data_IF_776075574108
#
_entry.id   IF_776075574108
#
_cell.length_a   1.000
_cell.length_b   1.000
_cell.length_c   1.000
_cell.angle_alpha   90.00
_cell.angle_beta   90.00
_cell.angle_gamma   90.00
#
_symmetry.space_group_name_H-M   'P 1'
#
loop_
_entity.id
_entity.type
_entity.pdbx_description
1 polymer ?
#
# COMPACT_ATOMS: atom_id res chain seq x y z
N UNK A 1 -12.67 -16.50 -17.95
CA UNK A 1 -12.71 -17.68 -17.37
C UNK A 1 -12.02 -17.86 -16.24
N UNK A 2 -10.82 -17.32 -16.49
CA UNK A 2 -9.93 -17.29 -14.77
C UNK A 2 -10.48 -16.29 -13.39
N UNK A 3 -10.98 -15.59 -13.95
CA UNK A 3 -11.56 -14.58 -13.01
C UNK A 3 -13.03 -14.60 -12.27
N UNK A 4 -13.70 -15.54 -12.79
CA UNK A 4 -14.84 -16.06 -12.50
C UNK A 4 -14.67 -17.44 -11.28
N UNK A 5 -13.50 -18.08 -10.82
CA UNK A 5 -13.05 -18.50 -10.34
C UNK A 5 -11.84 -18.61 -8.81
N UNK A 6 -11.80 -16.85 -9.14
CA UNK A 6 -11.57 -15.64 -7.86
C UNK A 6 -12.30 -15.18 -7.26
N UNK A 7 -13.38 -14.60 -7.76
CA UNK A 7 -14.62 -14.28 -7.45
C UNK A 7 -15.45 -15.09 -6.25
N UNK A 8 -15.76 -16.17 -7.42
CA UNK A 8 -16.20 -16.99 -6.94
C UNK A 8 -16.00 -18.03 -5.46
N UNK A 9 -14.75 -18.71 -5.73
CA UNK A 9 -13.87 -18.38 -4.10
C UNK A 9 -13.84 -17.49 -3.50
N UNK A 10 -13.69 -16.28 -3.35
CA UNK A 10 -13.97 -15.39 -2.45
C UNK A 10 -15.29 -15.25 -1.75
N UNK A 11 -16.12 -15.18 -2.83
CA UNK A 11 -17.73 -15.45 -2.19
C UNK A 11 -18.16 -16.85 -1.44
N UNK A 12 -17.45 -17.90 -1.63
CA UNK A 12 -17.91 -18.93 -1.12
C UNK A 12 -17.10 -19.12 0.73
N UNK A 13 -15.96 -18.26 0.35
CA UNK A 13 -14.74 -18.32 1.88
C UNK A 13 -15.81 -17.16 2.65
N UNK A 14 -16.43 -16.57 2.47
CA UNK A 14 -16.76 -15.54 2.86
C UNK A 14 -18.41 -15.72 3.24
N UNK A 15 -18.80 -16.73 2.83
CA UNK A 15 -20.00 -17.00 3.21
C UNK A 15 -19.96 -18.33 3.72
N UNK A 16 -18.57 -19.68 3.73
CA UNK A 16 -18.36 -20.76 4.64
C UNK A 16 -17.77 -19.31 5.86
N UNK A 17 -17.57 -18.68 6.15
CA UNK A 17 -16.71 -18.07 7.41
C UNK A 17 -18.07 -17.29 7.97
N UNK A 18 -19.38 -16.66 7.34
CA UNK A 18 -20.42 -16.38 8.13
C UNK A 18 -21.16 -17.84 8.56
N UNK A 19 -21.13 -18.50 8.10
CA UNK A 19 -21.76 -20.18 8.37
C UNK A 19 -20.56 -20.71 10.10
N UNK A 20 -19.87 -20.91 9.68
CA UNK A 20 -18.58 -20.63 10.49
C UNK A 20 -18.78 -19.79 12.08
N UNK A 21 -19.09 -18.57 11.42
CA UNK A 21 -19.12 -18.34 13.00
C UNK A 21 -20.40 -18.28 13.26
N UNK A 22 -21.78 -18.12 12.63
CA UNK A 22 -22.78 -18.38 12.86
C UNK A 22 -22.80 -19.57 13.92
N UNK A 23 -22.56 -21.21 13.29
CA UNK A 23 -22.28 -22.03 14.32
C UNK A 23 -21.13 -21.56 15.27
N UNK A 24 -20.01 -21.33 15.08
CA UNK A 24 -19.53 -20.38 16.76
C UNK A 24 -19.84 -19.77 17.94
N UNK A 25 -20.61 -19.30 17.40
CA UNK A 25 -21.86 -17.98 18.47
C UNK A 25 -22.19 -18.44 18.77
N UNK A 26 -23.37 -19.69 18.28
CA UNK A 26 -24.52 -20.75 19.05
C UNK A 26 -23.28 -21.34 19.52
N UNK A 27 -22.96 -22.40 19.74
CA UNK A 27 -22.00 -22.77 20.21
C UNK A 27 -21.40 -22.53 21.34
N UNK A 28 -21.06 -21.03 21.34
CA UNK A 28 -20.49 -20.28 22.81
C UNK A 28 -21.67 -19.84 23.79
N UNK A 29 -23.06 -19.90 22.72
CA UNK A 29 -23.96 -19.53 23.74
C UNK A 29 -24.27 -20.90 24.21
N UNK A 30 -24.02 -21.88 23.69
CA UNK A 30 -24.94 -23.11 24.52
C UNK A 30 -23.87 -23.51 25.47
N UNK A 31 -22.71 -23.49 25.30
CA UNK A 31 -21.50 -23.57 26.69
C UNK A 31 -21.78 -22.46 27.17
N UNK A 32 -22.08 -21.16 27.70
CA UNK A 32 -22.15 -20.35 28.34
C UNK A 32 -23.78 -21.05 29.20
N UNK A 33 -24.44 -21.65 28.32
CA UNK A 33 -25.79 -21.91 28.57
C UNK A 33 -25.64 -22.92 29.78
N UNK A 34 -24.57 -23.54 29.56
CA UNK A 34 -24.28 -25.11 29.95
C UNK A 34 -23.61 -24.43 31.24
N UNK A 35 -22.64 -24.02 31.20
CA UNK A 35 -22.12 -22.93 32.40
C UNK A 35 -22.84 -22.23 33.53
N UNK A 36 -23.78 -21.89 33.04
CA UNK A 36 -24.85 -20.99 33.91
C UNK A 36 -25.57 -22.07 34.53
N UNK A 37 -26.33 -23.70 33.84
CA UNK A 37 -27.48 -24.43 34.42
C UNK A 37 -26.16 -25.63 35.67
N UNK A 38 -25.33 -25.78 35.11
CA UNK A 38 -24.19 -26.45 35.73
C UNK A 38 -23.23 -25.86 36.84
N UNK A 39 -23.04 -24.89 37.08
CA UNK A 39 -22.43 -23.59 38.25
C UNK A 39 -22.45 -24.13 39.40
N UNK A 40 -23.61 -25.06 40.17
CA UNK A 40 -24.00 -25.48 41.14
C UNK A 40 -23.11 -26.61 41.63
N UNK A 41 -22.34 -27.69 40.15
CA UNK A 41 -21.98 -28.15 40.21
C UNK A 41 -20.19 -28.61 40.10
N UNK A 42 -19.93 -27.76 39.91
CA UNK A 42 -18.41 -27.46 39.54
C UNK A 42 -17.87 -26.51 40.66
N UNK A 43 -16.89 -27.15 41.36
CA UNK A 43 -16.24 -26.42 42.60
C UNK A 43 -15.13 -25.22 41.65
N UNK A 44 -14.44 -24.55 42.18
CA UNK A 44 -13.76 -23.14 42.11
C UNK A 44 -13.14 -23.99 41.39
N UNK A 45 -12.16 -23.20 40.34
CA UNK A 45 -11.48 -23.92 39.06
C UNK A 45 -10.11 -22.89 39.36
N UNK A 46 -9.22 -23.27 40.00
CA UNK A 46 -7.93 -22.49 40.28
C UNK A 46 -7.38 -21.68 39.16
N UNK A 47 -7.97 -20.36 39.56
CA UNK A 47 -7.05 -19.37 38.28
C UNK A 47 -5.66 -19.16 38.37
N UNK A 48 -5.42 -20.39 38.93
CA UNK A 48 -3.31 -20.40 39.02
C UNK A 48 -2.72 -20.53 38.48
N UNK A 49 -2.77 -20.65 37.10
CA UNK A 49 -2.20 -21.48 36.24
C UNK A 49 -1.34 -20.52 34.81
N UNK A 50 -2.05 -19.50 34.64
CA UNK A 50 -1.90 -18.32 33.71
C UNK A 50 -0.72 -17.59 33.74
N UNK A 51 -0.83 -17.18 35.43
CA UNK A 51 0.20 -16.30 35.93
C UNK A 51 2.00 -17.19 36.34
N UNK A 52 2.04 -18.59 36.01
CA UNK A 52 3.66 -18.91 36.27
C UNK A 52 4.45 -19.32 34.59
N UNK A 53 3.68 -18.56 33.60
CA UNK A 53 3.96 -19.29 32.28
C UNK A 53 4.57 -17.59 31.65
N UNK A 54 4.40 -15.97 32.24
CA UNK A 54 4.90 -15.26 31.54
C UNK A 54 6.34 -14.51 32.74
N UNK A 55 6.34 -15.36 33.99
CA UNK A 55 6.99 -15.09 35.06
C UNK A 55 8.92 -15.53 34.51
N UNK A 56 8.59 -16.92 33.70
CA UNK A 56 9.67 -17.41 33.21
C UNK A 56 10.80 -16.84 32.33
N UNK A 57 9.78 -16.41 31.34
CA UNK A 57 10.94 -15.45 30.24
C UNK A 57 11.41 -14.05 30.17
N UNK A 58 10.84 -13.33 31.95
CA UNK A 58 11.34 -11.96 31.94
C UNK A 58 12.46 -12.29 32.89
N UNK A 59 12.75 -13.65 34.00
CA UNK A 59 13.82 -14.06 34.59
C UNK A 59 15.10 -13.95 33.96
N UNK A 60 14.80 -14.82 32.66
CA UNK A 60 16.47 -15.10 32.06
C UNK A 60 17.12 -14.01 30.98
N UNK A 61 16.17 -13.20 30.81
CA UNK A 61 17.00 -11.73 30.70
C UNK A 61 17.43 -10.93 31.49
N UNK A 62 17.76 -11.22 32.55
CA UNK A 62 18.52 -10.11 33.69
C UNK A 62 19.73 -11.06 34.35
N UNK A 63 20.21 -12.65 34.25
CA UNK A 63 20.81 -13.00 35.12
C UNK A 63 22.33 -13.55 33.95
N UNK A 64 22.50 -12.55 32.63
CA UNK A 64 23.46 -12.50 31.68
C UNK A 64 24.57 -11.54 31.63
N UNK A 65 24.52 -10.47 32.61
CA UNK A 65 25.56 -9.62 32.63
C UNK A 65 26.48 -9.42 33.79
N UNK A 66 26.74 -10.53 33.87
CA UNK A 66 28.22 -10.79 34.74
C UNK A 66 29.00 -12.36 34.34
N UNK A 67 29.30 -12.46 33.41
CA UNK A 67 30.89 -13.08 32.78
C UNK A 67 31.59 -12.74 32.13
N UNK A 68 33.18 -12.77 32.88
CA UNK A 68 34.15 -12.00 32.33
C UNK A 68 34.51 -12.27 30.60
N UNK A 69 35.03 -11.27 29.83
CA UNK A 69 36.07 -11.37 28.78
C UNK A 69 37.10 -12.24 28.94
N UNK A 70 36.88 -13.66 28.15
CA UNK A 70 38.13 -14.11 27.73
C UNK A 70 38.05 -13.79 25.91
N UNK A 71 38.64 -13.24 25.79
CA UNK A 71 39.50 -12.72 24.20
C UNK A 71 39.75 -14.15 23.44
N UNK A 72 38.97 -14.65 23.05
CA UNK A 72 39.13 -15.63 21.84
C UNK A 72 38.79 -15.34 20.37
N UNK A 73 39.51 -14.54 19.76
CA UNK A 73 39.53 -14.11 18.30
C UNK A 73 38.99 -15.28 17.70
N UNK A 74 37.81 -16.16 17.95
CA UNK A 74 37.00 -16.77 17.01
C UNK A 74 36.68 -16.12 15.49
N UNK A 75 36.83 -16.10 14.16
CA UNK A 75 36.37 -16.15 13.44
C UNK A 75 34.87 -16.07 13.52
N UNK A 76 33.76 -15.23 13.44
CA UNK A 76 32.34 -15.54 13.47
C UNK A 76 32.08 -16.19 11.98
N UNK A 77 32.01 -17.05 11.54
CA UNK A 77 31.63 -17.93 10.61
C UNK A 77 30.36 -16.71 10.37
N UNK A 78 29.83 -16.23 9.21
CA UNK A 78 28.48 -15.22 8.71
C UNK A 78 27.68 -16.44 8.86
N UNK A 79 26.13 -16.81 9.36
CA UNK A 79 25.87 -17.94 8.99
C UNK A 79 25.11 -17.54 7.57
N UNK A 80 25.31 -18.53 7.01
CA UNK A 80 24.16 -18.25 5.42
C UNK A 80 22.65 -18.71 5.46
N UNK A 81 21.99 -17.43 5.36
CA UNK A 81 20.90 -17.96 5.30
C UNK A 81 20.22 -17.20 4.16
N UNK A 82 19.22 -17.99 3.58
CA UNK A 82 17.97 -17.81 2.82
C UNK A 82 16.57 -18.04 3.29
N UNK A 83 16.17 -16.80 3.54
CA UNK A 83 14.26 -17.12 3.67
C UNK A 83 13.85 -16.41 2.38
N UNK A 84 12.78 -16.85 2.14
CA UNK A 84 11.33 -16.51 1.02
C UNK A 84 10.04 -16.71 1.60
N UNK A 85 9.72 -15.81 1.38
CA UNK A 85 8.19 -15.55 1.88
C UNK A 85 7.29 -15.20 0.96
N UNK A 86 6.03 -15.65 0.56
CA UNK A 86 4.91 -15.65 -0.29
C UNK A 86 3.88 -14.96 0.32
N UNK A 87 3.45 -14.07 -0.11
CA UNK A 87 1.86 -13.51 0.86
C UNK A 87 1.30 -13.25 -0.38
N UNK A 88 -0.40 -12.75 -0.35
CA UNK A 88 -1.16 -12.94 -1.58
C UNK A 88 -0.75 -11.38 -2.14
N UNK A 89 -0.08 -10.60 -2.18
CA UNK A 89 0.24 -9.45 -3.08
C UNK A 89 1.45 -9.32 -3.15
N UNK A 90 2.69 -10.56 -2.16
CA UNK A 90 3.92 -10.08 -2.26
C UNK A 90 4.87 -11.36 -2.49
N UNK A 91 5.77 -11.41 -2.85
CA UNK A 91 6.92 -12.56 -3.14
C UNK A 91 8.16 -11.94 -2.77
N UNK A 92 8.91 -12.05 -1.70
CA UNK A 92 10.42 -11.38 -1.83
C UNK A 92 11.13 -12.35 -1.09
N UNK A 93 12.33 -12.16 -0.87
CA UNK A 93 13.74 -13.16 -0.51
C UNK A 93 14.52 -12.34 0.56
N UNK A 94 14.79 -13.20 1.40
CA UNK A 94 15.93 -12.66 2.53
C UNK A 94 17.32 -13.23 2.40
N UNK A 95 18.44 -12.82 1.81
CA UNK A 95 19.30 -13.50 2.00
C UNK A 95 20.35 -12.88 2.71
N UNK A 96 21.54 -14.05 3.56
CA UNK A 96 22.71 -13.46 4.30
C UNK A 96 23.92 -13.93 3.98
N UNK A 97 25.41 -13.63 3.89
CA UNK A 97 26.07 -14.06 3.43
C UNK A 97 26.95 -13.82 2.60
N UNK A 98 27.85 -14.39 1.41
CA UNK A 98 28.40 -14.15 0.10
C UNK A 98 27.36 -14.06 -0.91
N UNK A 99 26.65 -12.85 -1.16
CA UNK A 99 25.52 -12.78 -1.65
C UNK A 99 26.31 -11.72 -3.05
N UNK A 100 25.99 -12.73 -4.64
CA UNK A 100 26.48 -11.96 -5.47
C UNK A 100 25.28 -12.07 -6.48
N UNK A 101 24.54 -10.38 -7.32
CA UNK A 101 24.16 -9.70 -7.62
C UNK A 101 24.17 -9.87 -8.85
N UNK A 102 23.75 -10.49 -10.39
CA UNK A 102 24.13 -9.89 -11.59
C UNK A 102 23.28 -9.87 -12.57
N UNK A 103 23.30 -8.35 -13.02
CA UNK A 103 22.02 -8.20 -13.48
C UNK A 103 22.23 -8.81 -15.11
N UNK A 104 22.66 -8.69 -15.97
CA UNK A 104 22.58 -8.99 -17.36
C UNK A 104 22.20 -10.54 -16.84
N UNK A 105 22.07 -11.54 -16.14
CA UNK A 105 21.51 -12.54 -16.10
C UNK A 105 20.39 -13.29 -15.31
N UNK A 106 19.97 -12.15 -14.47
CA UNK A 106 18.89 -11.76 -13.52
C UNK A 106 18.85 -12.86 -12.01
N UNK A 107 20.22 -13.02 -11.48
CA UNK A 107 20.60 -13.53 -11.11
C UNK A 107 21.18 -13.33 -9.65
N UNK A 108 20.80 -13.74 -8.38
CA UNK A 108 21.31 -13.89 -7.16
C UNK A 108 21.62 -14.82 -6.71
N UNK A 109 22.70 -14.97 -6.55
CA UNK A 109 23.71 -16.31 -5.57
C UNK A 109 24.02 -15.87 -4.43
N UNK A 110 23.71 -16.84 -3.26
CA UNK A 110 24.12 -17.30 -2.48
C UNK A 110 25.45 -18.06 -2.87
N UNK A 111 26.92 -17.51 -2.22
CA UNK A 111 27.36 -18.56 -2.15
C UNK A 111 28.04 -19.35 -1.11
N UNK A 112 27.99 -20.32 -0.99
CA UNK A 112 27.79 -21.24 0.55
C UNK A 112 29.75 -22.41 0.20
N UNK A 113 30.44 -22.35 1.23
CA UNK A 113 31.51 -23.19 1.39
C UNK A 113 31.13 -24.66 1.99
N UNK A 114 29.91 -24.81 2.77
CA UNK A 114 29.71 -26.15 3.09
C UNK A 114 28.76 -27.02 1.72
N UNK A 115 29.13 -27.67 1.28
CA UNK A 115 28.60 -28.92 0.46
C UNK A 115 26.87 -29.77 1.55
N UNK A 116 26.25 -28.60 1.68
CA UNK A 116 24.86 -29.17 2.46
C UNK A 116 23.35 -29.36 1.61
N UNK A 117 22.81 -29.93 1.98
CA UNK A 117 21.49 -30.25 1.53
C UNK A 117 20.91 -28.76 0.68
N UNK A 118 21.52 -27.81 0.37
CA UNK A 118 20.91 -26.10 0.57
C UNK A 118 20.90 -26.30 -0.96
N UNK A 119 21.85 -27.12 -1.83
CA UNK A 119 21.67 -26.95 -3.35
C UNK A 119 20.32 -27.14 -3.61
N UNK A 120 19.92 -28.73 -3.10
CA UNK A 120 19.07 -29.03 -4.11
C UNK A 120 17.46 -28.53 -3.92
N UNK A 121 17.40 -27.79 -2.67
CA UNK A 121 15.93 -27.03 -2.25
C UNK A 121 15.80 -25.52 -2.56
N UNK A 122 16.87 -24.72 -2.71
CA UNK A 122 16.79 -23.58 -2.88
C UNK A 122 17.07 -22.66 -3.70
N UNK A 123 16.59 -23.06 -5.12
CA UNK A 123 16.29 -21.61 -5.91
C UNK A 123 14.99 -21.30 -6.40
N UNK A 124 14.91 -20.27 -6.16
CA UNK A 124 13.20 -19.59 -6.45
C UNK A 124 13.58 -18.78 -7.13
N UNK A 125 12.81 -18.63 -8.40
CA UNK A 125 12.32 -17.46 -9.09
C UNK A 125 11.20 -16.54 -8.92
N UNK A 126 11.47 -15.41 -9.24
CA UNK A 126 10.62 -14.11 -8.27
C UNK A 126 10.43 -13.02 -9.21
N UNK A 127 9.70 -12.30 -9.08
CA UNK A 127 9.36 -10.69 -10.06
C UNK A 127 9.70 -10.18 -8.82
N UNK A 128 10.35 -9.12 -8.71
CA UNK A 128 10.62 -8.12 -7.37
C UNK A 128 9.78 -7.07 -7.77
N UNK A 129 8.02 -7.09 -7.67
CA UNK A 129 7.42 -6.27 -7.67
C UNK A 129 6.28 -7.11 -6.75
N UNK A 130 5.73 -5.52 -6.04
CA UNK A 130 4.63 -6.05 -5.05
C UNK A 130 3.47 -6.08 -5.80
N UNK A 131 2.91 -6.73 -6.34
CA UNK A 131 1.59 -6.83 -7.17
C UNK A 131 1.29 -8.42 -7.42
N UNK A 132 1.73 -9.50 -6.90
CA UNK A 132 1.78 -11.02 -7.12
C UNK A 132 -0.08 -11.33 -6.88
N UNK A 133 0.16 -12.23 -8.56
CA UNK A 133 -1.48 -12.64 -8.78
C UNK A 133 -1.84 -11.45 -9.59
N UNK A 134 -1.36 -10.22 -10.10
CA UNK A 134 -2.06 -9.62 -10.96
C UNK A 134 -0.79 -10.27 -12.28
N UNK A 135 -1.94 -10.69 -13.18
CA UNK A 135 -0.91 -11.20 -14.54
C UNK A 135 -0.33 -10.09 -15.35
N UNK A 136 -0.89 -8.85 -15.61
CA UNK A 136 -0.94 -8.15 -16.30
C UNK A 136 0.04 -7.24 -15.78
N UNK A 137 -0.09 -6.56 -14.65
CA UNK A 137 1.14 -6.49 -13.94
C UNK A 137 2.55 -6.94 -13.90
N UNK A 138 2.59 -8.22 -13.47
CA UNK A 138 3.53 -9.04 -13.39
C UNK A 138 4.17 -9.52 -15.01
N UNK A 139 3.53 -9.18 -16.11
CA UNK A 139 4.19 -9.32 -16.97
C UNK A 139 5.17 -8.56 -17.66
N UNK A 140 4.98 -7.31 -17.04
CA UNK A 140 6.00 -5.88 -17.25
C UNK A 140 6.76 -6.01 -16.24
N UNK A 141 7.56 -6.83 -15.66
CA UNK A 141 8.34 -7.18 -14.38
C UNK A 141 9.25 -8.08 -14.91
N UNK A 142 10.63 -7.70 -14.80
CA UNK A 142 11.77 -9.11 -14.99
C UNK A 142 11.87 -10.02 -14.14
N UNK A 143 11.69 -11.28 -14.57
CA UNK A 143 12.21 -11.83 -13.63
C UNK A 143 13.30 -12.35 -13.02
N UNK A 144 13.77 -12.65 -11.45
CA UNK A 144 15.14 -12.64 -11.17
C UNK A 144 14.89 -13.97 -10.31
N UNK A 145 16.22 -14.77 -10.73
CA UNK A 145 16.64 -16.38 -10.26
C UNK A 145 17.44 -16.06 -8.46
N UNK A 146 16.82 -16.71 -7.57
CA UNK A 146 17.79 -16.40 -6.14
C UNK A 146 18.17 -18.15 -6.08
N UNK A 147 19.55 -18.11 -6.03
CA UNK A 147 19.79 -19.67 -5.63
C UNK A 147 20.90 -19.97 -4.72
N UNK A 148 21.37 -21.04 -4.29
CA UNK A 148 22.00 -20.87 -3.39
C UNK A 148 23.37 -22.27 -4.59
N UNK A 149 24.57 -21.47 -4.10
CA UNK A 149 25.95 -22.05 -5.53
C UNK A 149 27.32 -22.43 -4.31
N UNK A 150 27.37 -23.82 -4.87
CA UNK A 150 28.72 -23.70 -4.39
C UNK A 150 30.19 -23.36 -4.46
N UNK A 151 30.85 -22.49 -3.70
CA UNK A 151 31.81 -21.78 -3.66
C UNK A 151 32.79 -22.49 -4.37
N UNK A 152 33.50 -23.94 -4.54
CA UNK A 152 33.75 -25.08 -5.89
C UNK A 152 32.84 -25.04 -7.08
N UNK A 153 31.99 -24.22 -6.97
CA UNK A 153 31.44 -24.58 -8.36
C UNK A 153 31.17 -23.26 -8.75
N UNK A 154 31.37 -22.96 -9.87
CA UNK A 154 31.28 -21.39 -10.71
C UNK A 154 30.86 -20.53 -10.33
N UNK A 155 30.76 -19.98 -8.94
CA UNK A 155 30.16 -18.73 -8.48
C UNK A 155 30.40 -17.81 -9.22
N UNK A 156 29.98 -16.97 -9.66
CA UNK A 156 30.38 -15.68 -10.68
C UNK A 156 31.34 -15.09 -9.92
N UNK A 157 32.58 -14.73 -10.29
CA UNK A 157 33.34 -13.78 -9.75
C UNK A 157 33.03 -12.36 -9.26
N UNK A 158 33.29 -11.99 -8.16
CA UNK A 158 32.99 -11.13 -7.45
C UNK A 158 34.00 -9.41 -8.42
N UNK A 159 33.37 -8.68 -8.56
CA UNK A 159 33.56 -7.25 -9.39
C UNK A 159 33.63 -6.55 -8.10
N UNK A 160 32.43 -5.99 -8.09
CA UNK A 160 31.84 -5.19 -7.11
C UNK A 160 31.88 -5.26 -5.64
N UNK A 161 32.80 -5.16 -4.66
CA UNK A 161 32.00 -5.41 -3.17
C UNK A 161 31.73 -4.53 -2.61
N UNK A 162 29.91 -4.50 -1.82
CA UNK A 162 29.48 -3.45 -0.90
C UNK A 162 29.57 -4.05 0.55
N UNK A 163 29.60 -3.22 1.34
CA UNK A 163 30.10 -3.41 2.94
C UNK A 163 28.08 -3.01 3.64
N UNK A 164 27.67 -2.77 2.61
CA UNK A 164 25.83 -2.75 3.40
C UNK A 164 24.83 -3.96 2.46
N UNK A 165 23.22 -3.76 3.22
CA UNK A 165 22.64 -4.29 2.56
C UNK A 165 21.92 -4.06 1.25
N UNK A 166 21.42 -4.87 0.65
CA UNK A 166 21.01 -4.20 -0.61
C UNK A 166 18.99 -4.59 -0.82
N UNK A 167 18.18 -3.53 -1.35
CA UNK A 167 17.20 -4.26 -1.68
C UNK A 167 17.36 -4.11 -3.05
N UNK A 168 16.51 -5.09 -3.82
CA UNK A 168 16.58 -5.31 -5.36
C UNK A 168 14.80 -5.43 -5.38
N UNK A 169 14.64 -3.99 -6.22
CA UNK A 169 13.08 -4.37 -6.38
C UNK A 169 13.03 -3.83 -8.01
N UNK A 170 11.65 -3.48 -8.68
CA UNK A 170 11.12 -3.03 -9.89
C UNK A 170 10.55 -2.18 -10.11
N UNK A 171 10.86 -1.20 -11.14
CA UNK A 171 9.83 0.28 -11.44
C UNK A 171 9.11 -0.25 -12.56
N UNK A 172 9.23 -1.56 -12.89
CA UNK A 172 7.67 -2.13 -14.32
C UNK A 172 6.83 -1.93 -13.62
N UNK A 173 5.66 -3.41 -13.97
CA UNK A 173 4.40 -3.32 -12.85
C UNK A 173 3.60 -2.53 -13.67
N UNK A 174 2.56 -1.56 -12.60
CA UNK A 174 1.80 -0.20 -13.68
C UNK A 174 2.63 0.70 -13.46
N UNK A 175 3.38 0.94 -13.55
CA UNK A 175 4.59 2.36 -13.32
C UNK A 175 4.07 3.50 -14.20
N UNK A 176 3.27 4.94 -13.95
CA UNK A 176 2.61 5.52 -14.52
C UNK A 176 1.18 5.63 -13.90
N UNK A 177 0.82 4.34 -13.51
CA UNK A 177 -0.39 5.14 -12.32
C UNK A 177 -0.13 5.31 -11.18
N UNK A 178 -0.08 6.50 -10.69
CA UNK A 178 0.16 7.26 -8.67
C UNK A 178 -0.34 6.60 -8.07
N UNK A 179 -1.63 5.54 -8.42
CA UNK A 179 -2.51 4.78 -7.14
C UNK A 179 -1.30 3.26 -7.08
N UNK A 180 -1.11 3.44 -7.74
CA UNK A 180 -0.14 1.95 -8.10
C UNK A 180 1.26 2.33 -8.23
N UNK A 181 1.82 3.73 -8.16
CA UNK A 181 2.91 3.65 -7.90
C UNK A 181 3.31 3.52 -6.34
N UNK A 182 2.37 4.47 -5.56
CA UNK A 182 2.60 4.07 -4.20
C UNK A 182 2.09 2.82 -3.41
N UNK A 183 1.16 2.24 -3.92
CA UNK A 183 0.63 1.24 -3.23
C UNK A 183 1.62 -0.33 -3.64
N UNK A 184 2.08 -0.44 -5.06
CA UNK A 184 2.86 -1.41 -5.33
C UNK A 184 4.48 -1.28 -5.07
N UNK A 185 4.85 0.53 -5.22
CA UNK A 185 6.45 0.51 -4.70
C UNK A 185 6.83 1.44 -3.39
N UNK A 186 6.35 2.27 -3.84
CA UNK A 186 6.55 3.12 -2.35
C UNK A 186 6.44 2.87 -1.84
N UNK A 187 4.88 2.29 -0.52
CA UNK A 187 4.48 1.96 0.62
C UNK A 187 5.68 0.96 0.88
N UNK A 188 5.39 -0.31 -0.20
CA UNK A 188 6.30 -1.49 0.07
C UNK A 188 7.78 -1.59 0.13
N UNK A 189 8.28 -0.18 -0.56
CA UNK A 189 9.86 0.62 -0.18
C UNK A 189 9.76 0.85 0.72
N UNK A 190 8.94 1.86 1.57
CA UNK A 190 9.25 1.86 3.03
C UNK A 190 9.20 1.05 3.82
N UNK A 191 8.69 -0.29 3.85
CA UNK A 191 8.21 -1.02 4.87
C UNK A 191 9.49 -2.11 4.66
N UNK A 192 10.35 -1.87 3.91
CA UNK A 192 11.24 -2.61 3.57
C UNK A 192 12.22 -2.45 3.83
N UNK A 193 12.80 -1.08 3.64
CA UNK A 193 14.14 -0.35 3.79
C UNK A 193 14.17 0.74 5.46
N UNK A 194 12.72 0.65 5.57
CA UNK A 194 13.02 1.86 6.87
C UNK A 194 14.12 1.38 7.90
N UNK A 195 14.18 0.29 8.29
CA UNK A 195 14.58 -0.93 9.24
C UNK A 195 16.17 -0.31 9.15
N UNK A 196 16.58 -0.32 8.25
CA UNK A 196 17.94 0.21 7.42
C UNK A 196 18.58 1.92 7.63
N UNK A 197 17.11 2.82 8.53
CA UNK A 197 18.30 4.06 8.81
C UNK A 197 19.02 4.73 7.64
N UNK A 198 18.90 4.23 6.37
CA UNK A 198 19.26 4.68 5.22
C UNK A 198 20.63 4.23 4.48
N UNK A 199 20.74 2.89 5.54
CA UNK A 199 22.17 2.18 4.89
C UNK A 199 21.73 1.33 4.14
N UNK A 200 21.03 1.37 2.98
CA UNK A 200 21.01 0.62 2.44
C UNK A 200 20.94 0.66 0.61
N UNK A 201 21.57 0.14 0.29
CA UNK A 201 21.14 -0.21 -1.20
C UNK A 201 20.16 -0.15 -2.26
N UNK A 202 19.94 0.81 -2.50
CA UNK A 202 18.79 -0.12 -3.88
C UNK A 202 19.20 0.07 -4.89
N UNK A 203 19.04 -1.43 -5.81
CA UNK A 203 18.94 -1.93 -6.63
C UNK A 203 18.25 -1.96 -7.81
N UNK A 204 18.21 -1.04 -8.97
CA UNK A 204 16.48 -1.41 -9.88
C UNK A 204 16.74 -1.81 -10.74
N UNK A 205 15.80 -3.08 -10.92
CA UNK A 205 15.34 -3.37 -12.63
C UNK A 205 14.10 -2.63 -13.05
N UNK A 206 14.09 -3.03 -14.60
CA UNK A 206 12.75 -2.03 -15.21
C UNK A 206 13.00 -1.22 -14.81
N UNK A 207 14.13 -0.30 -14.85
CA UNK A 207 14.67 1.19 -13.90
C UNK A 207 13.83 1.93 -15.26
N UNK A 208 12.83 2.93 -14.74
CA UNK A 208 12.26 4.52 -15.35
C UNK A 208 13.01 5.27 -14.98
N UNK A 209 13.93 6.14 -15.39
CA UNK A 209 14.34 7.45 -15.56
C UNK A 209 13.53 8.44 -14.78
N UNK A 210 12.25 8.72 -15.48
CA UNK A 210 11.15 9.85 -15.05
C UNK A 210 10.51 9.37 -13.83
N UNK A 211 10.33 7.98 -13.29
CA UNK A 211 10.03 7.17 -11.92
C UNK A 211 11.06 7.79 -10.71
N UNK A 212 12.19 7.34 -11.28
CA UNK A 212 13.71 7.65 -9.87
C UNK A 212 13.02 9.15 -10.17
N UNK A 213 13.27 10.18 -10.94
CA UNK A 213 13.26 11.96 -10.86
C UNK A 213 12.36 12.25 -10.26
N UNK A 214 10.91 11.38 -10.01
CA UNK A 214 9.59 11.63 -9.56
C UNK A 214 9.76 11.75 -8.03
N UNK A 215 10.25 10.45 -7.68
CA UNK A 215 10.38 9.94 -6.45
C UNK A 215 11.86 10.22 -5.78
N UNK A 216 12.76 11.22 -6.36
CA UNK A 216 14.13 11.65 -5.78
C UNK A 216 13.96 11.71 -4.48
N UNK A 217 13.40 12.49 -3.71
CA UNK A 217 13.21 13.09 -2.35
C UNK A 217 13.04 12.05 -1.60
N UNK A 218 11.70 11.43 -1.69
CA UNK A 218 11.52 10.25 -1.21
C UNK A 218 12.71 9.05 -0.97
N UNK A 219 13.33 8.61 -1.83
CA UNK A 219 14.09 7.59 -1.97
C UNK A 219 15.91 8.09 -1.36
N UNK A 220 15.77 9.21 -1.54
CA UNK A 220 17.05 10.01 -0.62
C UNK A 220 17.07 10.22 0.85
N UNK A 221 15.44 9.81 1.26
CA UNK A 221 15.19 9.85 2.31
C UNK A 221 15.42 8.23 3.48
N UNK A 222 14.94 7.16 2.35
CA UNK A 222 15.25 6.09 2.65
C UNK A 222 16.50 5.08 2.33
N UNK A 223 17.39 6.24 1.42
CA UNK A 223 18.82 5.52 1.16
C UNK A 223 19.62 6.42 1.30
N UNK A 224 20.81 6.54 1.80
CA UNK A 224 22.42 7.60 2.08
C UNK A 224 22.84 7.08 0.18
N UNK A 225 22.43 6.46 -0.39
CA UNK A 225 23.05 5.87 -1.58
C UNK A 225 22.73 6.59 -2.82
N UNK A 226 23.08 6.42 -3.56
CA UNK A 226 22.33 6.74 -5.29
C UNK A 226 22.13 5.74 -5.76
N UNK A 227 20.73 5.71 -6.27
CA UNK A 227 19.83 4.09 -7.07
C UNK A 227 21.42 3.48 -8.02
N UNK A 228 21.35 2.36 -7.84
CA UNK A 228 22.01 1.71 -9.16
C UNK A 228 20.84 0.66 -10.26
N UNK A 229 21.33 1.03 -11.26
CA UNK A 229 20.57 0.36 -12.42
C UNK A 229 21.51 -1.05 -12.68
N UNK A 230 20.46 -2.07 -12.62
CA UNK A 230 21.10 -3.45 -12.46
C UNK A 230 21.35 -4.11 -13.84
N UNK A 231 19.93 -3.52 -14.65
CA UNK A 231 19.82 -3.74 -16.14
C UNK A 231 20.92 -3.76 -17.34
N UNK A 232 21.27 -4.93 -17.34
CA UNK A 232 22.50 -5.01 -18.58
C UNK A 232 23.89 -4.81 -18.18
N UNK A 233 24.22 -4.50 -16.50
CA UNK A 233 25.33 -4.07 -16.33
C UNK A 233 25.66 -5.92 -15.68
N UNK A 234 27.26 -6.06 -16.22
CA UNK A 234 27.70 -7.38 -17.06
C UNK A 234 28.69 -7.50 -15.38
N UNK A 235 28.67 -6.45 -14.61
CA UNK A 235 29.62 -6.88 -13.13
C UNK A 235 28.65 -7.24 -12.02
N UNK A 236 29.63 -8.08 -11.69
CA UNK A 236 28.87 -8.81 -10.17
C UNK A 236 29.05 -8.36 -8.72
N UNK A 237 27.85 -7.93 -8.29
CA UNK A 237 28.17 -6.89 -7.29
C UNK A 237 27.98 -7.91 -5.85
N UNK A 238 28.54 -7.77 -4.94
CA UNK A 238 28.77 -8.64 -4.02
C UNK A 238 28.09 -7.53 -2.53
N UNK A 239 27.22 -8.25 -2.08
CA UNK A 239 26.83 -7.82 -0.42
C UNK A 239 26.97 -8.69 0.58
N UNK A 240 26.61 -8.05 1.74
CA UNK A 240 26.14 -8.86 3.08
C UNK A 240 25.27 -9.57 3.38
N UNK A 241 24.18 -8.89 2.55
CA UNK A 241 22.80 -9.20 2.53
C UNK A 241 22.37 -8.45 1.36
N UNK A 242 21.06 -9.34 0.72
CA UNK A 242 20.28 -8.85 -0.30
C UNK A 242 18.84 -9.31 0.11
N UNK A 243 18.06 -8.13 0.39
CA UNK A 243 16.36 -8.43 -0.13
C UNK A 243 15.87 -8.40 -1.81
N UNK A 244 15.71 -9.21 -1.85
CA UNK A 244 15.10 -8.94 -3.67
C UNK A 244 13.54 -9.59 -3.54
N UNK A 245 12.40 -8.23 -4.09
CA UNK A 245 11.67 -8.11 -3.84
C UNK A 245 10.77 -7.24 -2.59
N UNK A 246 9.85 -6.86 -2.18
CA UNK A 246 9.66 -5.79 -1.59
C UNK A 246 8.12 -6.29 -0.63
N UNK A 247 8.41 -6.18 0.72
CA UNK A 247 7.51 -6.47 1.69
C UNK A 247 6.22 -5.58 1.45
N UNK A 248 5.26 -6.14 2.18
CA UNK A 248 3.72 -5.25 1.30
C UNK A 248 2.65 -5.95 2.14
N UNK A 249 2.16 -5.10 2.58
CA UNK A 249 0.24 -5.46 3.34
C UNK A 249 -0.62 -5.47 2.11
N UNK A 250 -1.43 -6.61 2.55
CA UNK A 250 -2.44 -6.87 1.98
C UNK A 250 -3.71 -5.93 1.12
N UNK A 251 -3.81 -4.50 1.82
CA UNK A 251 -4.78 -3.73 1.52
C UNK A 251 -4.18 -2.77 0.80
N UNK A 252 -4.64 -1.79 0.14
CA UNK A 252 -4.61 -0.61 -0.80
C UNK A 252 -4.26 0.35 0.28
N UNK A 253 -2.76 1.40 0.39
CA UNK A 253 -2.35 2.32 0.60
C UNK A 253 -2.72 2.61 2.22
N UNK A 254 -2.28 1.36 2.73
CA UNK A 254 -2.52 1.36 3.90
C UNK A 254 -1.41 0.26 4.63
N UNK A 255 -1.23 0.41 5.53
CA UNK A 255 0.41 -0.57 6.69
C UNK A 255 -0.85 -1.28 7.75
N UNK A 256 -0.23 -2.31 8.02
CA UNK A 256 -0.81 -2.87 9.40
C UNK A 256 0.15 -2.88 10.56
N UNK A 257 0.19 -1.59 11.60
CA UNK A 257 1.01 -1.62 12.36
C UNK A 257 2.06 -2.93 13.32
N UNK A 258 0.66 -3.36 13.32
CA UNK A 258 1.33 -4.69 14.21
C UNK A 258 1.84 -5.91 13.52
N UNK A 259 2.04 -5.62 12.12
CA UNK A 259 2.36 -7.15 11.81
C UNK A 259 3.89 -5.87 11.07
N UNK A 260 4.31 -4.74 10.91
CA UNK A 260 5.29 -4.19 10.27
C UNK A 260 5.84 -2.89 11.23
N UNK A 261 5.15 -3.13 12.72
CA UNK A 261 5.81 -1.76 13.41
C UNK A 261 6.41 -0.42 12.72
N UNK A 262 5.22 -0.19 12.06
CA UNK A 262 5.36 0.77 11.19
C UNK A 262 3.41 1.41 10.88
N UNK A 263 3.00 2.34 10.75
CA UNK A 263 2.06 2.85 10.33
C UNK A 263 1.76 3.90 9.39
N UNK A 264 0.68 3.75 8.56
CA UNK A 264 0.23 4.86 7.49
C UNK A 264 0.71 6.38 8.32
N UNK A 265 0.88 6.96 9.46
CA UNK A 265 1.49 8.04 10.12
C UNK A 265 2.97 8.28 9.81
N UNK A 266 3.43 7.34 10.11
CA UNK A 266 4.72 7.42 9.95
C UNK A 266 5.39 7.01 8.61
N UNK A 267 4.70 6.33 7.73
CA UNK A 267 4.83 6.82 6.02
C UNK A 267 4.46 8.32 5.56
N UNK A 268 3.49 8.56 6.48
CA UNK A 268 3.23 10.49 6.03
C UNK A 268 4.18 10.90 6.67
N UNK A 269 4.78 10.63 7.78
CA UNK A 269 5.38 11.98 8.50
C UNK A 269 7.03 11.66 7.43
N UNK A 270 7.68 10.25 7.32
CA UNK A 270 8.18 10.23 5.71
C UNK A 270 7.93 11.07 4.39
N UNK A 271 7.12 11.45 4.54
CA UNK A 271 6.19 12.11 2.91
C UNK A 271 6.32 13.66 3.43
N UNK A 272 6.07 14.22 4.53
CA UNK A 272 6.44 15.34 5.37
C UNK A 272 7.80 15.53 5.25
N UNK A 273 8.53 15.17 5.42
CA UNK A 273 10.23 15.37 5.74
C UNK A 273 10.69 15.23 4.22
N UNK A 274 9.87 14.40 2.99
CA UNK A 274 10.90 14.38 1.71
C UNK A 274 10.15 15.02 0.94
N UNK A 275 9.48 15.94 1.01
CA UNK A 275 8.37 16.87 0.76
C UNK A 275 8.64 18.12 0.96
N UNK A 276 9.20 18.12 2.21
CA UNK A 276 9.16 19.39 3.41
C UNK A 276 7.59 20.58 3.52
N UNK A 277 6.69 19.31 3.45
CA UNK A 277 5.42 20.00 3.59
C UNK A 277 5.03 20.27 5.00
N UNK A 278 4.82 21.45 5.05
CA UNK A 278 4.76 22.47 6.10
C UNK A 278 3.43 22.12 7.30
N UNK A 279 2.37 21.80 6.82
CA UNK A 279 1.04 21.76 7.82
C UNK A 279 0.92 20.05 7.88
N UNK A 280 1.03 19.79 9.44
CA UNK A 280 0.67 18.63 10.01
C UNK A 280 -0.61 18.55 10.20
N UNK A 281 -2.15 19.18 10.29
CA UNK A 281 -2.90 19.42 10.69
C UNK A 281 -3.65 20.43 10.33
N UNK A 282 -5.18 20.43 9.07
CA UNK A 282 -5.96 20.94 9.07
C UNK A 282 -6.45 22.34 9.87
N UNK A 283 -6.95 23.18 8.90
CA UNK A 283 -7.40 24.24 9.94
C UNK A 283 -8.50 23.65 10.82
N UNK A 284 -8.33 23.97 11.95
CA UNK A 284 -9.81 23.97 12.90
C UNK A 284 -10.65 25.44 12.73
N UNK A 285 -11.79 25.64 12.62
CA UNK A 285 -12.87 26.71 12.69
C UNK A 285 -13.42 26.84 13.47
N UNK A 286 -12.68 28.08 14.65
CA UNK A 286 -13.55 28.49 15.89
C UNK A 286 -13.81 29.49 15.13
N UNK A 287 -14.99 30.45 16.64
CA UNK A 287 -15.67 31.33 16.26
C UNK A 287 -15.00 32.59 16.58
N UNK A 288 -14.52 33.71 15.55
CA UNK A 288 -13.90 34.73 16.17
C UNK A 288 -12.61 34.71 15.01
N UNK A 289 -12.42 33.64 14.90
CA UNK A 289 -10.88 33.69 13.72
C UNK A 289 -11.36 33.96 12.78
N UNK A 290 -10.42 34.57 11.82
CA UNK A 290 -10.47 35.59 10.01
C UNK A 290 -9.54 34.19 9.41
N UNK A 291 -10.25 33.23 9.15
CA UNK A 291 -10.07 32.39 8.20
C UNK A 291 -10.35 31.47 7.74
N UNK A 292 -10.42 31.41 6.07
CA UNK A 292 -11.48 30.53 5.22
C UNK A 292 -10.66 29.08 4.83
N UNK A 293 -11.19 28.05 5.22
CA UNK A 293 -10.64 26.87 4.75
C UNK A 293 -10.55 26.67 3.46
N UNK A 294 -9.25 26.26 3.20
CA UNK A 294 -9.17 25.85 1.73
C UNK A 294 -9.37 24.61 1.42
N UNK A 295 -10.24 24.52 0.16
CA UNK A 295 -10.74 23.42 -0.51
C UNK A 295 -10.15 23.54 -1.78
N UNK A 296 -9.60 22.16 -2.46
CA UNK A 296 -9.39 21.81 -3.59
C UNK A 296 -10.50 21.04 -4.33
N UNK A 297 -10.60 21.71 -5.17
CA UNK A 297 -11.10 20.61 -6.61
C UNK A 297 -10.05 20.08 -7.44
N UNK A 298 -9.78 18.33 -7.27
CA UNK A 298 -8.71 17.71 -7.98
C UNK A 298 -9.49 17.73 -9.40
N UNK A 299 -8.81 18.23 -10.26
CA UNK A 299 -9.60 18.72 -11.78
C UNK A 299 -8.87 17.37 -12.43
N UNK A 300 -9.50 16.99 -13.54
CA UNK A 300 -8.93 15.73 -14.75
C UNK A 300 -9.58 16.10 -16.12
N UNK A 301 -8.55 16.02 -16.70
CA UNK A 301 -8.29 15.92 -18.38
C UNK A 301 -9.37 15.12 -19.02
N UNK A 302 -9.10 14.15 -18.88
CA UNK A 302 -9.39 12.56 -19.97
C UNK A 302 -10.26 12.18 -19.51
N UNK A 303 -11.05 11.62 -17.98
CA UNK A 303 -11.79 10.77 -17.71
C UNK A 303 -12.33 11.10 -16.66
N UNK A 304 -13.57 10.81 -16.04
CA UNK A 304 -14.17 11.01 -14.29
C UNK A 304 -13.67 12.11 -14.32
N UNK A 305 -13.88 13.61 -14.97
CA UNK A 305 -13.87 14.75 -14.92
C UNK A 305 -14.73 15.32 -14.52
N UNK A 306 -14.94 16.27 -13.89
CA UNK A 306 -16.24 17.45 -13.30
C UNK A 306 -16.56 18.43 -14.88
N UNK A 307 -17.56 18.32 -15.42
CA UNK A 307 -17.98 19.26 -16.47
C UNK A 307 -18.55 20.59 -16.01
N UNK A 308 -18.60 20.77 -14.52
CA UNK A 308 -19.08 21.97 -14.03
C UNK A 308 -18.36 22.62 -13.25
N UNK A 309 -17.21 22.16 -13.08
CA UNK A 309 -16.27 22.66 -12.31
C UNK A 309 -16.58 23.97 -11.62
N UNK A 310 -16.64 25.02 -12.08
CA UNK A 310 -17.05 26.68 -11.89
C UNK A 310 -18.42 26.44 -10.94
N UNK A 311 -19.42 25.71 -11.52
CA UNK A 311 -20.67 25.96 -10.76
C UNK A 311 -20.10 25.04 -9.21
N UNK A 312 -19.49 24.35 -9.00
CA UNK A 312 -18.87 23.46 -7.99
C UNK A 312 -18.34 24.39 -7.00
N UNK A 313 -17.25 24.98 -7.81
CA UNK A 313 -16.29 26.37 -7.05
C UNK A 313 -17.16 27.30 -6.63
N UNK A 314 -17.72 27.68 -7.18
CA UNK A 314 -18.88 29.11 -6.93
C UNK A 314 -19.44 28.62 -5.88
N UNK A 315 -20.18 27.73 -5.84
CA UNK A 315 -21.00 27.02 -4.32
C UNK A 315 -19.86 26.89 -3.06
N UNK A 316 -18.76 26.40 -3.44
CA UNK A 316 -18.32 26.17 -2.56
C UNK A 316 -17.68 27.42 -1.58
N UNK A 317 -17.43 28.46 -2.80
CA UNK A 317 -16.82 29.84 -2.09
C UNK A 317 -18.05 30.53 -1.53
N UNK A 318 -19.37 30.21 -1.87
CA UNK A 318 -20.40 30.97 -1.19
C UNK A 318 -20.83 30.55 -0.04
N UNK A 319 -20.47 29.22 0.35
CA UNK A 319 -20.16 28.19 1.73
C UNK A 319 -19.46 28.63 2.58
N UNK A 320 -18.32 29.55 2.20
CA UNK A 320 -17.12 30.14 3.12
C UNK A 320 -15.62 29.27 2.46
N UNK A 321 -15.81 28.45 1.75
CA UNK A 321 -14.22 27.94 1.34
C UNK A 321 -12.97 29.31 0.39
N UNK A 322 -11.99 28.76 0.61
CA UNK A 322 -10.91 29.63 -0.30
C UNK A 322 -10.74 28.19 -1.04
N UNK A 323 -11.47 28.89 -2.75
CA UNK A 323 -11.93 27.06 -3.79
C UNK A 323 -10.10 27.35 -4.58
N UNK A 324 -9.49 26.66 -4.77
CA UNK A 324 -8.95 26.43 -5.64
C UNK A 324 -8.95 24.97 -6.62
N UNK A 325 -8.72 25.11 -8.18
CA UNK A 325 -8.75 23.97 -8.77
C UNK A 325 -7.48 24.09 -9.35
N UNK A 326 -6.98 22.65 -9.37
CA UNK A 326 -6.37 22.34 -10.07
C UNK A 326 -6.32 20.23 -10.36
N UNK A 327 -5.17 20.79 -11.30
CA UNK A 327 -4.60 19.38 -11.91
C UNK A 327 -3.34 18.84 -11.52
N UNK A 328 -3.21 17.18 -10.94
CA UNK A 328 -1.79 16.41 -11.16
C UNK A 328 -0.91 17.31 -11.65
N UNK A 329 -0.14 17.90 -11.56
CA UNK A 329 0.93 17.86 -12.28
C UNK A 329 2.20 16.69 -12.35
N UNK A 330 3.54 16.98 -13.62
CA UNK A 330 4.67 16.37 -13.66
C UNK A 330 5.84 17.02 -12.06
N UNK A 331 5.55 17.58 -11.84
CA UNK A 331 5.98 17.98 -10.41
C UNK A 331 5.59 17.25 -9.16
N UNK A 332 5.86 16.39 -8.51
CA UNK A 332 5.04 16.06 -6.96
C UNK A 332 5.39 16.69 -5.77
N UNK A 333 7.16 17.34 -5.94
CA UNK A 333 7.09 18.31 -5.02
C UNK A 333 6.15 19.65 -4.88
N UNK A 334 5.88 19.93 -6.21
CA UNK A 334 4.78 21.45 -6.43
C UNK A 334 3.68 21.08 -5.91
N UNK A 335 2.75 19.99 -6.43
CA UNK A 335 1.71 19.41 -6.65
C UNK A 335 1.61 18.63 -4.50
N UNK A 336 2.36 18.30 -3.99
CA UNK A 336 2.34 17.57 -2.86
C UNK A 336 2.12 18.93 -1.76
N UNK A 337 2.74 19.91 -2.07
CA UNK A 337 2.68 21.17 -1.33
C UNK A 337 1.84 21.83 -1.27
N UNK A 338 0.61 22.22 -2.73
CA UNK A 338 -0.45 22.22 -2.72
C UNK A 338 -1.50 21.81 -1.88
N UNK A 339 -1.38 20.02 -2.23
CA UNK A 339 -2.41 19.33 -1.43
C UNK A 339 -2.33 19.76 -0.23
N UNK A 340 -1.32 19.71 0.54
CA UNK A 340 -0.50 19.98 1.89
C UNK A 340 -1.45 21.24 2.62
N UNK A 341 -1.75 22.08 1.76
CA UNK A 341 -1.95 23.71 1.81
C UNK A 341 -4.22 23.73 2.25
N UNK A 342 -4.51 22.51 1.68
CA UNK A 342 -5.42 22.28 1.71
C UNK A 342 -6.48 21.47 3.18
N UNK A 343 -7.62 21.89 3.39
CA UNK A 343 -8.33 21.20 4.20
C UNK A 343 -9.31 20.30 3.64
N UNK A 344 -9.62 20.39 2.61
CA UNK A 344 -10.82 20.01 2.01
C UNK A 344 -9.63 19.64 0.84
N UNK A 345 -10.11 17.95 0.15
CA UNK A 345 -10.05 17.59 -1.06
C UNK A 345 -11.07 17.01 -1.56
N UNK A 346 -11.74 17.59 -2.73
CA UNK A 346 -12.80 17.21 -3.14
C UNK A 346 -12.01 16.22 -4.87
N UNK A 347 -12.53 15.28 -4.94
CA UNK A 347 -12.20 14.60 -6.50
C UNK A 347 -13.52 13.74 -6.52
N UNK A 348 -13.06 13.00 -8.03
CA UNK A 348 -14.07 12.04 -8.29
C UNK A 348 -12.53 10.54 -8.61
N UNK A 349 -13.49 9.77 -7.82
CA UNK A 349 -12.97 8.01 -7.65
C UNK A 349 -11.56 8.26 -8.74
N UNK A 350 -10.04 7.61 -8.12
CA UNK A 350 -9.69 7.23 -9.13
C UNK A 350 -7.92 7.74 -8.93
N UNK A 351 -6.94 7.46 -9.43
CA UNK A 351 -5.51 7.12 -9.32
C UNK A 351 -5.52 8.75 -8.74
N UNK A 352 -5.88 9.60 -9.04
CA UNK A 352 -5.14 11.52 -8.65
C UNK A 352 -5.62 11.33 -7.07
N UNK A 353 -6.70 10.68 -6.22
CA UNK A 353 -7.16 10.59 -5.61
C UNK A 353 -5.89 10.27 -4.12
N UNK A 354 -4.87 9.42 -4.93
CA UNK A 354 -3.60 8.87 -3.80
C UNK A 354 -2.89 10.12 -3.23
N UNK A 355 -3.56 11.81 -4.18
CA UNK A 355 -2.52 12.50 -3.37
C UNK A 355 -3.15 12.84 -2.06
N UNK A 356 -4.24 12.12 -1.83
CA UNK A 356 -4.88 12.41 -0.19
C UNK A 356 -3.56 12.05 1.21
N UNK A 357 -2.62 11.13 0.43
CA UNK A 357 -1.36 10.87 1.48
C UNK A 357 -0.66 12.34 1.58
N UNK A 358 -0.65 13.43 1.23
CA UNK A 358 0.02 14.72 1.72
C UNK A 358 -0.98 16.14 2.14
N UNK A 359 -2.36 15.94 2.14
CA UNK A 359 -3.14 16.35 3.11
C UNK A 359 -2.72 16.00 4.62
N UNK A 360 -2.89 17.54 5.24
CA UNK A 360 -2.75 17.53 6.75
C UNK A 360 -4.03 16.17 7.58
N UNK A 361 -3.51 16.31 8.62
CA UNK A 361 -3.78 15.12 9.88
C UNK A 361 -5.71 16.02 10.00
N UNK A 362 -6.83 15.48 10.17
CA UNK A 362 -7.99 16.00 10.40
C UNK A 362 -8.39 16.77 9.15
N UNK A 363 -7.90 16.91 7.87
CA UNK A 363 -8.73 17.07 6.60
C UNK A 363 -9.93 16.60 6.04
N UNK A 364 -10.34 16.93 5.55
CA UNK A 364 -11.82 16.33 4.88
C UNK A 364 -11.61 15.89 3.64
N UNK A 365 -11.56 14.15 3.63
CA UNK A 365 -11.30 13.97 2.30
C UNK A 365 -13.15 13.76 1.26
N UNK A 366 -13.18 14.50 0.48
CA UNK A 366 -14.60 13.68 -0.20
C UNK A 366 -14.79 13.53 -1.81
N UNK A 367 -15.03 12.19 -1.49
CA UNK A 367 -14.26 10.71 -2.73
C UNK A 367 -16.37 11.15 -3.58
N UNK A 368 -16.32 11.55 -4.70
CA UNK A 368 -17.33 11.13 -5.58
C UNK A 368 -17.23 10.42 -6.39
N UNK A 369 -17.90 9.31 -6.00
CA UNK A 369 -17.92 8.10 -6.53
C UNK A 369 -18.95 7.98 -8.09
N UNK A 370 -18.38 7.53 -9.05
CA UNK A 370 -19.47 7.37 -10.61
C UNK A 370 -19.96 6.59 -10.55
N UNK A 371 -21.07 6.98 -11.22
CA UNK A 371 -22.09 5.91 -11.97
C UNK A 371 -21.07 4.14 -11.91
N UNK A 372 -22.03 3.38 -11.90
CA UNK A 372 -21.61 2.24 -12.12
C UNK A 372 -21.29 0.63 -11.12
N UNK A 373 -22.53 0.91 -10.51
CA UNK A 373 -22.64 -0.28 -9.66
C UNK A 373 -21.75 -0.35 -8.43
N UNK A 374 -21.48 -1.83 -8.20
CA UNK A 374 -21.09 -2.43 -6.83
C UNK A 374 -19.59 -2.53 -7.02
N UNK A 375 -18.69 -2.63 -7.67
CA UNK A 375 -17.71 -2.53 -8.51
C UNK A 375 -16.89 -1.34 -7.77
N UNK A 376 -17.41 -0.44 -8.64
CA UNK A 376 -17.30 0.86 -7.90
C UNK A 376 -17.21 1.59 -6.69
N UNK A 377 -18.43 0.99 -6.16
CA UNK A 377 -18.44 1.26 -4.45
C UNK A 377 -17.63 0.40 -3.65
N UNK A 378 -16.77 -0.85 -4.15
CA UNK A 378 -15.88 -1.30 -3.75
C UNK A 378 -14.43 -0.84 -3.83
N UNK A 379 -14.56 -0.30 -4.73
CA UNK A 379 -13.24 0.27 -5.12
C UNK A 379 -12.83 1.55 -4.29
N UNK A 380 -14.30 2.35 -4.78
CA UNK A 380 -14.14 3.66 -4.11
C UNK A 380 -13.52 3.46 -2.02
N UNK A 381 -14.89 2.19 -1.59
CA UNK A 381 -14.42 1.98 -0.70
C UNK A 381 -13.22 1.69 0.18
N UNK A 382 -12.19 0.61 -0.54
CA UNK A 382 -10.68 -0.23 -0.39
C UNK A 382 -10.27 0.71 -0.81
N UNK A 383 -9.92 1.19 -1.86
CA UNK A 383 -9.21 1.85 -2.09
C UNK A 383 -8.80 3.38 -1.42
N UNK A 384 -9.86 3.82 -1.09
CA UNK A 384 -9.64 5.00 -0.47
C UNK A 384 -10.41 5.49 0.72
N UNK A 385 -11.72 5.21 0.73
CA UNK A 385 -12.22 5.06 2.06
C UNK A 385 -12.07 4.90 2.89
N UNK A 386 -11.60 3.54 3.52
CA UNK A 386 -10.96 3.08 4.73
C UNK A 386 -9.77 3.45 5.31
N UNK A 387 -8.83 3.71 3.65
CA UNK A 387 -7.03 4.08 3.94
C UNK A 387 -7.34 5.34 4.36
N UNK A 388 -7.94 5.99 4.00
CA UNK A 388 -8.26 7.46 4.51
C UNK A 388 -8.43 7.75 6.08
N UNK A 389 -9.03 6.58 6.45
CA UNK A 389 -9.17 6.29 7.86
C UNK A 389 -8.37 6.55 8.65
N UNK A 390 -7.17 5.25 8.18
CA UNK A 390 -5.55 4.79 8.73
C UNK A 390 -4.94 6.24 8.61
N UNK A 391 -5.13 6.77 8.13
CA UNK A 391 -4.37 8.37 7.75
C UNK A 391 -4.83 9.30 8.13
N UNK A 392 -5.87 9.37 9.27
CA UNK A 392 -6.41 10.43 10.00
C UNK A 392 -7.10 11.38 9.52
N UNK A 393 -7.95 10.99 8.71
CA UNK A 393 -9.16 12.05 7.11
C UNK A 393 -10.32 11.95 7.85
N UNK A 394 -10.76 12.83 7.47
CA UNK A 394 -12.52 12.63 7.83
C UNK A 394 -12.67 12.69 6.24
N UNK A 395 -13.03 11.47 6.60
CA UNK A 395 -14.06 10.80 5.11
C UNK A 395 -15.63 11.01 4.77
N UNK A 396 -15.76 11.47 2.98
CA UNK A 396 -16.92 11.51 3.06
C UNK A 396 -17.07 10.71 1.69
N UNK A 397 -18.39 10.47 0.99
CA UNK A 397 -18.46 9.85 0.27
C UNK A 397 -19.82 10.86 -0.53
N UNK A 398 -19.66 10.91 -1.82
CA UNK A 398 -20.78 11.18 -2.54
C UNK A 398 -20.90 10.42 -4.08
N UNK A 399 -21.98 9.49 -3.25
CA UNK A 399 -22.69 8.62 -5.40
C UNK A 399 -23.17 9.39 -6.04
N UNK A 400 -23.12 9.67 -7.18
CA UNK A 400 -23.87 10.25 -8.13
C UNK A 400 -24.65 9.51 -8.60
N UNK A 401 -25.82 10.45 -9.01
CA UNK A 401 -26.98 9.67 -9.80
C UNK A 401 -26.71 9.71 -10.71
N UNK A 402 -27.34 8.77 -11.68
CA UNK A 402 -27.25 8.48 -13.53
C UNK A 402 -27.54 9.61 -14.11
N UNK A 403 -28.46 11.07 -13.43
CA UNK A 403 -28.21 12.18 -14.54
C UNK A 403 -27.11 12.93 -14.27
N UNK A 404 -26.25 12.35 -13.00
CA UNK A 404 -25.11 13.04 -13.16
C UNK A 404 -24.17 12.75 -13.71
N UNK A 405 -24.02 11.18 -14.21
CA UNK A 405 -23.32 10.57 -15.47
C UNK A 405 -23.22 11.47 -17.19
N UNK A 406 -22.60 11.12 -17.65
CA UNK A 406 -22.32 11.69 -18.99
C UNK A 406 -22.83 10.10 -19.63
N UNK A 407 -22.74 9.10 -18.97
CA UNK A 407 -23.32 7.88 -20.14
C UNK A 407 -24.20 8.29 -20.19
N UNK A 408 -25.63 9.16 -19.82
CA UNK A 408 -26.53 9.32 -20.49
C UNK A 408 -26.50 9.98 -21.89
N UNK A 409 -25.94 10.22 -21.98
CA UNK A 409 -25.27 11.33 -23.57
C UNK A 409 -24.90 10.45 -24.60
N UNK A 410 -24.51 9.11 -24.25
CA UNK A 410 -23.55 8.09 -25.21
C UNK A 410 -24.34 7.08 -25.19
N UNK A 411 -25.17 6.87 -24.19
CA UNK A 411 -26.15 5.11 -23.97
C UNK A 411 -27.66 5.53 -23.78
N UNK A 412 -28.65 5.38 -24.61
CA UNK A 412 -30.25 4.92 -24.51
C UNK A 412 -30.57 4.56 -23.21
N UNK A 413 -31.41 4.88 -22.09
CA UNK A 413 -31.55 4.74 -20.97
C UNK A 413 -31.81 3.00 -20.98
N UNK A 414 -32.09 2.48 -21.49
CA UNK A 414 -32.45 0.63 -21.87
C UNK A 414 -31.36 -0.09 -22.35
N UNK A 415 -29.90 1.21 -22.86
CA UNK A 415 -28.92 0.38 -22.50
C UNK A 415 -28.75 -0.65 -21.57
N UNK A 416 -27.65 -1.98 -21.66
CA UNK A 416 -26.84 -2.52 -20.90
C UNK A 416 -25.83 -1.83 -19.58
N UNK A 417 -25.44 -0.75 -20.50
CA UNK A 417 -24.57 0.15 -19.30
C UNK A 417 -25.04 1.23 -18.67
N UNK A 418 -26.50 1.36 -18.79
CA UNK A 418 -27.28 2.44 -17.90
C UNK A 418 -28.23 1.87 -16.96
N UNK A 419 -28.79 0.36 -18.07
CA UNK A 419 -29.90 -0.22 -16.82
C UNK A 419 -29.47 -1.32 -16.09
N UNK A 420 -28.25 -2.01 -16.06
CA UNK A 420 -27.77 -3.18 -15.53
C UNK A 420 -26.28 -3.08 -15.38
N UNK A 421 -25.84 -2.42 -14.55
CA UNK A 421 -23.97 -2.13 -14.21
C UNK A 421 -23.78 -3.09 -14.11
N UNK A 422 -24.40 -4.31 -12.71
CA UNK A 422 -23.82 -5.87 -12.50
C UNK A 422 -23.84 -6.84 -13.65
N UNK A 423 -24.45 -6.50 -14.71
CA UNK A 423 -24.30 -7.30 -15.52
C UNK A 423 -23.01 -7.19 -16.70
N UNK A 424 -22.65 -5.97 -16.65
CA UNK A 424 -21.39 -5.71 -17.38
C UNK A 424 -20.26 -6.02 -16.23
N UNK A 425 -20.24 -6.04 -15.32
CA UNK A 425 -19.20 -6.55 -14.08
C UNK A 425 -18.75 -8.16 -14.57
N UNK A 426 -20.30 -8.72 -14.97
CA UNK A 426 -20.15 -9.72 -15.54
C UNK A 426 -19.19 -10.53 -16.76
N UNK A 427 -19.14 -9.46 -17.47
CA UNK A 427 -18.86 -9.82 -19.33
C UNK A 427 -17.20 -9.51 -18.68
N UNK A 428 -16.45 -8.48 -17.69
CA UNK A 428 -15.36 -8.71 -17.79
C UNK A 428 -14.74 -7.47 -16.88
N UNK A 429 -13.43 -6.99 -16.75
CA UNK A 429 -13.05 -6.18 -16.09
C UNK A 429 -12.49 -5.11 -16.65
N UNK A 430 -12.43 -5.21 -18.42
CA UNK A 430 -12.10 -4.47 -19.45
C UNK A 430 -12.67 -3.76 -19.85
N UNK A 431 -14.06 -4.47 -20.17
CA UNK A 431 -15.33 -3.70 -20.63
C UNK A 431 -15.91 -2.59 -19.36
N UNK A 432 -16.04 -3.53 -18.69
CA UNK A 432 -16.33 -2.32 -17.15
C UNK A 432 -15.49 -1.39 -16.92
N UNK A 433 -14.27 -1.03 -17.06
CA UNK A 433 -13.23 0.09 -16.82
C UNK A 433 -13.48 0.61 -18.01
N UNK A 434 -13.47 0.44 -19.30
CA UNK A 434 -13.66 1.09 -20.63
C UNK A 434 -15.12 2.32 -20.28
N UNK A 435 -16.18 1.80 -19.44
CA UNK A 435 -17.53 2.07 -19.83
C UNK A 435 -17.32 3.43 -18.62
N UNK A 436 -17.35 2.73 -17.12
CA UNK A 436 -17.37 3.03 -15.72
C UNK A 436 -15.88 4.12 -15.35
N UNK A 437 -15.22 3.96 -15.84
CA UNK A 437 -13.74 4.56 -15.72
C UNK A 437 -13.28 5.33 -16.86
N UNK A 438 -13.36 4.74 -17.89
CA UNK A 438 -12.63 5.48 -18.95
C UNK A 438 -13.22 6.60 -20.09
N UNK A 439 -14.75 6.34 -20.08
CA UNK A 439 -15.57 7.13 -21.02
C UNK A 439 -16.79 8.57 -20.08
N UNK A 440 -16.47 8.00 -18.64
CA UNK A 440 -17.37 8.38 -17.96
C UNK A 440 -17.31 10.18 -17.14
N UNK A 441 -17.60 11.33 -17.11
CA UNK A 441 -17.23 12.38 -16.65
C UNK A 441 -18.56 12.52 -16.04
N UNK A 442 -18.68 13.70 -14.94
CA UNK A 442 -19.69 14.25 -14.01
C UNK A 442 -19.86 15.56 -14.29
N UNK A 443 -21.44 14.96 -14.50
CA UNK A 443 -21.76 16.56 -13.91
C UNK A 443 -22.63 16.56 -12.50
N UNK A 444 -22.30 17.12 -11.50
CA UNK A 444 -22.92 17.36 -10.07
C UNK A 444 -24.14 18.41 -10.33
N UNK A 445 -24.87 17.82 -9.61
CA UNK A 445 -26.27 18.38 -9.25
C UNK A 445 -25.63 19.41 -7.90
N UNK A 446 -25.30 20.70 -8.25
CA UNK A 446 -25.00 21.19 -7.10
C UNK A 446 -25.71 21.37 -5.69
N UNK A 447 -27.05 21.39 -5.82
CA UNK A 447 -28.14 21.72 -5.16
C UNK A 447 -28.10 20.41 -3.95
N UNK A 448 -28.20 18.88 -5.03
CA UNK A 448 -28.19 17.67 -4.20
C UNK A 448 -26.61 17.12 -3.60
N UNK A 449 -25.68 18.22 -3.99
CA UNK A 449 -24.18 18.39 -3.25
C UNK A 449 -23.97 19.10 -2.47
N UNK A 450 -24.43 20.31 -2.23
CA UNK A 450 -24.56 21.28 -1.11
C UNK A 450 -24.68 21.01 0.29
N UNK A 451 -25.49 19.71 0.85
CA UNK A 451 -25.29 19.06 2.24
C UNK A 451 -23.76 18.42 2.52
N UNK A 452 -23.52 17.70 1.56
CA UNK A 452 -21.96 17.30 1.46
C UNK A 452 -20.86 18.38 1.98
N UNK A 453 -21.12 19.22 0.96
CA UNK A 453 -19.87 20.43 1.75
C UNK A 453 -20.10 21.08 2.63
N UNK A 454 -21.45 21.54 3.40
CA UNK A 454 -21.78 21.62 4.28
C UNK A 454 -21.05 21.00 5.49
N UNK A 455 -21.42 19.66 5.49
CA UNK A 455 -21.14 18.76 6.25
C UNK A 455 -19.24 18.79 6.32
N UNK A 456 -18.98 18.64 5.14
CA UNK A 456 -17.13 19.11 5.15
C UNK A 456 -16.74 20.07 6.07
N UNK A 457 -17.81 21.23 6.29
CA UNK A 457 -17.20 22.54 6.74
C UNK A 457 -17.68 22.57 7.82
N UNK A 458 -18.81 21.56 8.78
CA UNK A 458 -18.88 21.26 10.29
C UNK A 458 -17.99 20.36 10.48
N UNK A 459 -17.37 19.40 10.04
CA UNK A 459 -15.97 18.50 9.88
C UNK A 459 -14.98 19.39 10.25
N UNK A 460 -15.11 20.39 10.00
CA UNK A 460 -13.93 21.18 10.10
C UNK A 460 -13.74 22.01 11.46
N UNK A 461 -15.12 22.13 12.42
CA UNK A 461 -15.09 22.83 13.49
C UNK A 461 -15.06 21.85 14.79
N UNK A 462 -14.82 20.59 14.61
CA UNK A 462 -14.65 19.32 15.26
C UNK A 462 -12.91 19.00 15.51
#
# INVERSE_FOLDING_TARGET
MIYDTVLAKSFSRYDQKRLGYGAFVSCLFIILSLCTVFKPYLGPVHVLSLKLFIDVDTKMLITSSSLQIAKVKGKETKKEELLCTSEERTEFCQARGDIRVHGKSSTVSIVSSKTTMLEKTMSRSLKPYARRGDVDAMNRVREWSVKAVNASQKAPQCTQSHNITAVLFSTGGYSGNHFHEFTDIVIPLFLTARQFNGEVQFIITDKRPWWISKHKPLLKKLSNYETMDIDGDDQVHCFPSVTVGLKRYQKELSIDPQKYSYSMKDFRDLLRSSYALKRVEAMKIRDGLRGKPRLMILSRKRSRSFTNTDEIAKMAASLGFDVIVKEAGWSMWGFANVVNSCDVLLGVHGAGLTNILFLPENAVFIQVVPYGGFTLDWLATNDFGKPSKDMNLKYLEYKIGLKESTLIQQYPLDHIFIKDPPLVEKIGWEEFKSVYLDKQNVKLDVDRFRPTLQKAFELLHQ
#
